data_IF_789238003290
#
_entry.id   IF_789238003290
#
_cell.length_a   1.000
_cell.length_b   1.000
_cell.length_c   1.000
_cell.angle_alpha   90.00
_cell.angle_beta   90.00
_cell.angle_gamma   90.00
#
_symmetry.space_group_name_H-M   'P 1'
#
loop_
_entity.id
_entity.type
_entity.pdbx_description
1 polymer ?
#
# COMPACT_ATOMS: atom_id res chain seq x y z
N UNK A 1 3.98 -7.66 4.26
CA UNK A 1 2.98 -7.39 3.18
C UNK A 1 3.45 -7.10 1.81
N UNK A 2 2.76 -7.49 0.80
CA UNK A 2 2.97 -7.33 -1.18
C UNK A 2 2.40 -6.56 -1.42
N UNK A 3 2.99 -5.69 -2.36
CA UNK A 3 2.14 -4.71 -3.25
C UNK A 3 2.16 -5.52 -4.50
N UNK A 4 0.80 -5.71 -4.83
CA UNK A 4 -0.10 -7.03 -5.63
C UNK A 4 -0.52 -5.82 -6.77
N UNK A 5 -1.27 -4.71 -6.75
CA UNK A 5 -1.67 -4.07 -7.81
C UNK A 5 -1.80 -2.74 -7.70
N UNK A 6 -2.35 -1.81 -8.11
CA UNK A 6 -2.66 -0.41 -8.28
C UNK A 6 -3.70 -0.10 -8.82
N UNK A 7 -5.18 0.50 -8.46
CA UNK A 7 -6.37 1.03 -9.02
C UNK A 7 -6.08 2.66 -9.11
N UNK A 8 -6.45 3.26 -10.44
CA UNK A 8 -6.19 4.02 -10.67
C UNK A 8 -7.59 4.63 -10.58
N UNK A 9 -8.13 5.14 -9.96
CA UNK A 9 -9.64 5.46 -9.16
C UNK A 9 -9.46 6.80 -9.62
N UNK A 10 -9.15 7.58 -10.50
CA UNK A 10 -9.42 8.95 -11.10
C UNK A 10 -10.31 9.25 -10.62
N UNK A 11 -11.93 8.96 -10.25
CA UNK A 11 -12.86 9.31 -10.14
C UNK A 11 -13.33 9.60 -8.88
N UNK A 12 -12.29 8.77 -7.75
CA UNK A 12 -12.52 8.39 -6.02
C UNK A 12 -11.08 9.09 -5.71
N UNK A 13 -10.11 10.57 -6.82
CA UNK A 13 -9.29 11.53 -6.35
C UNK A 13 -7.57 10.69 -5.93
N UNK A 14 -7.78 9.79 -6.80
CA UNK A 14 -6.39 9.06 -7.00
C UNK A 14 -6.05 8.04 -6.84
N UNK A 15 -4.28 7.01 -6.81
CA UNK A 15 -4.21 5.94 -6.98
C UNK A 15 -5.00 5.26 -5.38
N UNK A 16 -5.27 3.71 -5.50
CA UNK A 16 -5.38 3.01 -4.39
C UNK A 16 -4.38 1.82 -4.81
N UNK A 17 -3.45 1.52 -3.29
CA UNK A 17 -2.61 0.65 -3.77
C UNK A 17 -3.49 -0.91 -3.13
N UNK A 18 -3.62 -1.82 -4.38
CA UNK A 18 -3.92 -3.12 -3.33
C UNK A 18 -2.28 -3.93 -2.92
N UNK A 19 -2.86 -4.59 -1.15
CA UNK A 19 -1.91 -5.17 -0.62
C UNK A 19 -2.64 -6.36 -0.19
N UNK A 20 -1.45 -7.15 -0.13
CA UNK A 20 -1.66 -8.78 0.66
C UNK A 20 -0.69 -8.65 1.67
N UNK A 21 -1.00 -9.68 2.90
CA UNK A 21 -0.13 -10.58 3.40
C UNK A 21 -0.09 -11.84 3.47
N UNK A 22 0.88 -12.11 4.45
CA UNK A 22 1.40 -14.06 3.95
C UNK A 22 0.05 -15.10 4.13
N UNK A 23 -0.77 -14.33 4.93
CA UNK A 23 -2.27 -15.10 4.68
C UNK A 23 -3.17 -15.26 3.84
N UNK A 24 -2.94 -14.05 2.57
CA UNK A 24 -3.59 -14.14 1.76
C UNK A 24 -4.88 -13.05 1.94
N UNK A 25 -4.64 -12.17 2.80
CA UNK A 25 -5.88 -10.85 2.89
C UNK A 25 -5.49 -10.13 2.05
N UNK A 26 -6.56 -9.20 1.73
CA UNK A 26 -6.16 -8.14 0.39
C UNK A 26 -6.73 -6.94 1.16
N UNK A 27 -5.91 -6.00 1.11
CA UNK A 27 -5.96 -4.79 1.72
C UNK A 27 -5.68 -3.88 0.75
N UNK A 28 -6.60 -2.42 0.86
CA UNK A 28 -6.96 -1.60 -0.30
C UNK A 28 -6.35 0.19 0.80
N UNK A 29 -5.74 0.79 0.42
CA UNK A 29 -5.16 1.77 0.89
C UNK A 29 -4.95 2.77 0.33
N UNK A 30 -5.28 4.38 0.26
CA UNK A 30 -4.42 5.30 -0.21
C UNK A 30 -3.47 6.35 0.44
N UNK A 31 -2.80 7.04 0.21
CA UNK A 31 -1.70 7.70 0.69
C UNK A 31 -3.18 8.34 1.91
N UNK A 32 -1.91 8.42 3.06
CA UNK A 32 -2.29 8.72 4.46
C UNK A 32 -3.79 7.48 5.19
N UNK A 33 -3.62 6.26 4.95
CA UNK A 33 -4.31 5.37 5.47
C UNK A 33 -3.80 4.37 5.84
N UNK A 34 -3.77 4.02 7.18
CA UNK A 34 -3.58 2.84 8.22
C UNK A 34 -3.94 1.44 7.62
N UNK A 35 -3.13 0.65 6.97
CA UNK A 35 -3.46 -0.48 6.86
C UNK A 35 -2.59 -1.62 7.99
N UNK A 36 -3.67 -2.73 8.08
CA UNK A 36 -3.55 -4.14 8.80
C UNK A 36 -2.77 -3.16 10.32
N UNK A 37 -3.37 -2.29 10.76
CA UNK A 37 -3.03 -1.19 11.83
C UNK A 37 -1.51 -1.14 12.20
N UNK A 38 -0.81 -0.81 11.33
CA UNK A 38 1.26 -0.98 11.28
C UNK A 38 1.39 -0.38 10.53
N UNK A 39 1.18 -0.04 9.18
CA UNK A 39 1.43 0.42 8.12
C UNK A 39 0.65 1.67 7.61
N UNK A 40 1.36 2.73 7.77
CA UNK A 40 0.62 3.92 7.01
C UNK A 40 1.25 4.33 5.52
N UNK A 41 0.48 4.32 4.62
CA UNK A 41 0.30 4.62 2.68
C UNK A 41 1.37 5.86 2.76
N UNK A 42 2.12 6.04 2.67
CA UNK A 42 2.51 7.52 1.93
C UNK A 42 2.51 7.82 0.66
N UNK A 43 2.81 6.46 -0.33
CA UNK A 43 2.96 7.37 -1.62
C UNK A 43 2.69 5.98 -2.08
N UNK A 44 2.21 6.39 -3.28
CA UNK A 44 1.59 5.31 -4.49
C UNK A 44 2.03 5.28 -6.16
N UNK A 45 2.96 5.09 -6.06
CA UNK A 45 2.83 4.60 -7.90
C UNK A 45 2.83 3.28 -8.37
N UNK A 46 3.15 3.14 -10.18
CA UNK A 46 2.96 2.01 -10.72
C UNK A 46 3.26 1.10 -10.10
N UNK A 47 4.68 1.04 -9.88
CA UNK A 47 5.50 -0.13 -9.63
C UNK A 47 5.65 -0.13 -8.52
N UNK A 48 5.74 0.57 -7.79
CA UNK A 48 5.83 0.58 -6.11
C UNK A 48 5.04 1.24 -5.14
N UNK A 49 4.58 1.07 -3.97
CA UNK A 49 4.32 1.80 -2.96
C UNK A 49 4.92 1.88 -1.26
N UNK A 50 5.20 3.13 -1.12
CA UNK A 50 6.25 3.91 0.08
C UNK A 50 5.47 3.35 0.97
N UNK A 51 5.26 2.85 2.49
CA UNK A 51 5.04 2.53 3.74
C UNK A 51 5.79 3.05 4.83
N UNK A 52 5.10 4.24 5.43
CA UNK A 52 5.78 3.93 6.86
C UNK A 52 5.24 3.31 8.02
N UNK A 53 6.19 2.56 9.25
CA UNK A 53 5.79 2.02 10.09
C UNK A 53 4.89 3.31 10.94
N UNK A 54 3.47 3.10 11.61
CA UNK A 54 2.81 3.51 12.40
C UNK A 54 3.27 4.28 13.87
N UNK A 55 4.44 3.21 14.17
CA UNK A 55 4.81 3.80 15.23
C UNK A 55 6.22 4.57 15.28
N UNK A 56 6.72 4.80 14.06
CA UNK A 56 7.48 5.64 13.34
C UNK A 56 8.70 4.94 13.38
N UNK A 57 9.21 3.56 13.50
CA UNK A 57 10.07 2.66 12.69
C UNK A 57 11.22 3.27 11.26
N UNK A 58 10.47 3.77 11.16
CA UNK A 58 10.65 4.34 9.46
C UNK A 58 9.61 3.73 8.23
N UNK A 59 10.76 4.36 7.42
CA UNK A 59 10.16 3.76 5.93
C UNK A 59 10.17 2.38 4.87
N UNK A 60 9.65 1.74 4.25
CA UNK A 60 9.53 0.76 3.68
C UNK A 60 9.08 1.20 2.09
N UNK A 61 9.88 0.84 0.90
CA UNK A 61 9.46 0.61 -0.71
C UNK A 61 9.43 -0.67 -0.64
N UNK A 62 8.06 -1.17 -1.18
CA UNK A 62 7.31 -2.44 -1.44
C UNK A 62 6.97 -2.09 -3.00
N UNK A 63 8.49 -2.86 -3.90
CA UNK A 63 7.85 -3.11 -5.30
C UNK A 63 6.70 -4.27 -5.69
N UNK A 64 6.00 -3.77 -6.85
CA UNK A 64 4.82 -4.48 -7.29
C UNK A 64 5.41 -5.70 -7.82
N UNK A 65 5.08 -6.71 -7.13
CA UNK A 65 5.04 -8.05 -7.17
C UNK A 65 4.16 -8.70 -7.71
N UNK A 66 3.91 -9.66 -8.64
CA UNK A 66 3.13 -9.80 -9.39
C UNK A 66 2.84 -11.17 -8.36
N UNK A 67 1.68 -12.14 -8.36
CA UNK A 67 1.55 -13.34 -7.55
C UNK A 67 1.90 -14.50 -7.62
#
# INVERSE_FOLDING_TARGET
LKFIGVLNAASLGGQVAILSDARGNVFHGRAGDLVEGRYRVVSIGEESAELSYADGRGRQTIRLSGQ
#
